data_IF_355304891232
#
_entry.id   IF_355304891232
#
_cell.length_a   1.000
_cell.length_b   1.000
_cell.length_c   1.000
_cell.angle_alpha   90.00
_cell.angle_beta   90.00
_cell.angle_gamma   90.00
#
_symmetry.space_group_name_H-M   'P 1'
#
loop_
_entity.id
_entity.type
_entity.pdbx_description
1 polymer ?
#
# COMPACT_ATOMS: atom_id res chain seq x y z
N UNK A 1 8.48 -20.18 0.09
CA UNK A 1 7.53 -19.08 -0.39
C UNK A 1 8.90 -17.88 0.19
N UNK A 2 9.55 -16.89 -0.94
CA UNK A 2 10.33 -15.78 -0.34
C UNK A 2 9.82 -14.82 -0.43
N UNK A 3 9.44 -14.22 0.94
CA UNK A 3 9.12 -13.21 0.70
C UNK A 3 10.38 -11.76 0.46
N UNK A 4 9.30 -10.89 0.04
CA UNK A 4 10.28 -9.97 -0.82
C UNK A 4 10.87 -8.88 0.14
N UNK A 5 12.23 -8.64 -0.16
CA UNK A 5 13.11 -7.53 0.62
C UNK A 5 13.32 -6.01 -0.30
N UNK A 6 13.15 -5.30 0.75
CA UNK A 6 13.15 -3.96 0.14
C UNK A 6 14.50 -4.00 -0.62
N UNK A 7 15.33 -4.30 -0.17
CA UNK A 7 16.59 -4.40 -1.15
C UNK A 7 16.79 -4.67 -2.61
N UNK A 8 15.93 -6.07 -2.61
CA UNK A 8 15.43 -6.05 -3.72
C UNK A 8 15.59 -4.63 -4.74
N UNK A 9 14.25 -4.81 -3.82
CA UNK A 9 13.60 -3.56 -5.31
C UNK A 9 14.25 -2.29 -5.03
N UNK A 10 15.45 -1.98 -5.26
CA UNK A 10 16.31 -0.70 -5.19
C UNK A 10 17.51 -1.47 -6.00
N UNK A 11 17.90 -2.87 -5.91
CA UNK A 11 18.51 -3.29 -7.16
C UNK A 11 18.00 -3.28 -8.67
N UNK A 12 16.47 -3.45 -8.44
CA UNK A 12 15.91 -3.49 -9.82
C UNK A 12 15.69 -2.47 -10.42
N UNK A 13 15.22 -1.42 -9.26
CA UNK A 13 14.29 0.34 -9.93
C UNK A 13 15.56 1.08 -9.85
N UNK A 14 16.41 1.40 -11.15
CA UNK A 14 17.44 2.65 -10.63
C UNK A 14 16.67 3.99 -10.73
N UNK A 15 15.01 4.21 -10.76
CA UNK A 15 14.95 5.11 -10.47
C UNK A 15 14.06 5.47 -8.89
N UNK A 16 14.43 4.32 -7.94
CA UNK A 16 14.12 4.67 -6.36
C UNK A 16 15.26 5.32 -5.33
N UNK A 17 15.00 5.87 -5.33
CA UNK A 17 15.80 6.77 -4.54
C UNK A 17 15.69 6.49 -2.96
N UNK A 18 16.79 6.24 -2.14
CA UNK A 18 16.80 5.78 -0.60
C UNK A 18 16.08 7.05 0.11
N UNK A 19 16.55 8.48 -0.59
CA UNK A 19 16.45 9.55 0.25
C UNK A 19 14.86 9.96 0.33
N UNK A 20 14.19 9.35 -0.93
CA UNK A 20 12.81 9.85 -1.59
C UNK A 20 11.56 8.74 -0.54
N UNK A 21 12.33 7.60 -0.19
CA UNK A 21 11.62 6.46 0.73
C UNK A 21 11.77 7.36 2.03
N UNK A 22 13.09 7.54 2.21
CA UNK A 22 13.44 8.19 3.97
C UNK A 22 12.17 9.76 4.07
N UNK A 23 12.44 10.45 2.82
CA UNK A 23 11.55 11.45 2.98
C UNK A 23 9.82 11.11 2.90
N UNK A 24 9.47 10.27 2.78
CA UNK A 24 7.89 9.63 2.71
C UNK A 24 7.73 9.07 4.06
N UNK A 25 8.81 8.56 4.94
CA UNK A 25 8.71 7.55 6.32
C UNK A 25 8.51 8.82 7.31
N UNK A 26 9.18 9.88 6.74
CA UNK A 26 9.52 11.24 8.27
C UNK A 26 7.96 11.88 7.62
N UNK A 27 7.44 11.73 6.77
CA UNK A 27 6.14 12.66 6.56
C UNK A 27 5.08 11.72 7.34
N UNK A 28 4.84 10.13 7.03
CA UNK A 28 4.72 9.11 7.48
C UNK A 28 3.96 9.51 9.42
N UNK A 29 5.26 9.35 9.71
CA UNK A 29 5.60 9.68 11.15
C UNK A 29 5.16 10.92 11.72
N UNK A 30 4.76 11.74 11.01
CA UNK A 30 3.78 13.20 11.44
C UNK A 30 2.40 13.16 11.25
N UNK A 31 1.92 11.98 10.62
CA UNK A 31 0.67 11.74 9.90
C UNK A 31 -0.15 10.42 11.50
N UNK A 32 -0.87 11.69 12.41
CA UNK A 32 -1.04 10.59 13.36
C UNK A 32 -2.44 9.61 13.04
N UNK A 33 -2.98 9.86 11.54
CA UNK A 33 -4.03 9.23 10.80
C UNK A 33 -3.76 8.05 10.37
N UNK A 34 -2.52 8.18 9.75
CA UNK A 34 -1.61 7.27 9.03
C UNK A 34 -1.40 5.89 10.21
N UNK A 35 -1.32 4.66 9.88
CA UNK A 35 -1.05 3.39 10.36
C UNK A 35 0.47 3.58 10.17
N UNK A 36 1.85 2.87 10.74
CA UNK A 36 2.47 1.81 10.65
C UNK A 36 3.07 1.89 9.18
N UNK A 37 3.56 2.21 8.07
CA UNK A 37 3.89 1.77 6.80
C UNK A 37 4.93 1.31 6.97
N UNK A 38 5.12 0.18 6.40
CA UNK A 38 6.85 -0.52 6.03
C UNK A 38 7.64 0.34 4.98
N UNK A 39 8.67 -0.16 5.01
CA UNK A 39 9.53 0.59 3.77
C UNK A 39 9.08 0.08 2.51
N UNK A 40 8.76 -1.36 2.44
CA UNK A 40 8.57 -1.98 1.52
C UNK A 40 7.12 -1.49 0.68
N UNK A 41 6.23 -0.82 1.82
CA UNK A 41 5.09 -0.52 1.13
C UNK A 41 5.49 1.11 0.51
N UNK A 42 5.89 1.71 1.47
CA UNK A 42 6.42 2.62 0.82
C UNK A 42 7.60 2.96 -0.63
N UNK A 43 7.62 2.30 -0.71
CA UNK A 43 8.96 1.52 -2.18
C UNK A 43 7.50 1.62 -3.06
N UNK A 44 6.50 0.50 -2.75
CA UNK A 44 5.52 0.26 -3.86
C UNK A 44 4.21 1.82 -3.82
N UNK A 45 4.45 2.40 -2.79
CA UNK A 45 3.39 3.72 -3.21
C UNK A 45 4.10 4.39 -4.34
N UNK A 46 5.93 4.49 -4.03
CA UNK A 46 6.40 5.29 -4.80
C UNK A 46 6.55 5.00 -6.17
N UNK A 47 6.56 3.35 -6.57
CA UNK A 47 6.58 3.26 -7.96
C UNK A 47 5.15 2.89 -8.67
N UNK A 48 4.22 2.91 -7.93
CA UNK A 48 2.60 3.12 -8.73
C UNK A 48 2.27 4.86 -8.85
N UNK A 49 3.15 5.52 -8.49
CA UNK A 49 3.10 7.44 -8.39
C UNK A 49 4.53 7.67 -9.01
N UNK A 50 5.24 6.72 -9.97
CA UNK A 50 6.29 7.16 -10.70
C UNK A 50 7.14 8.11 -10.26
N UNK A 51 7.47 7.64 -9.00
CA UNK A 51 8.35 8.49 -7.98
C UNK A 51 8.25 9.91 -7.58
N UNK A 52 7.15 10.35 -7.72
CA UNK A 52 6.28 11.58 -7.34
C UNK A 52 6.23 11.87 -5.98
N UNK A 53 6.87 12.29 -5.10
CA UNK A 53 6.74 12.45 -3.82
C UNK A 53 5.46 13.01 -3.33
N UNK A 54 4.61 13.95 -3.94
CA UNK A 54 3.53 14.93 -3.99
C UNK A 54 2.21 13.37 -4.22
N UNK A 55 2.36 13.15 -5.21
CA UNK A 55 1.40 11.92 -5.55
C UNK A 55 1.33 10.86 -4.72
N UNK A 56 2.25 10.31 -3.97
CA UNK A 56 2.82 9.38 -3.45
C UNK A 56 2.05 9.72 -1.96
N UNK A 57 2.14 10.85 -1.31
CA UNK A 57 1.58 11.18 -0.31
C UNK A 57 0.01 10.96 -0.42
N UNK A 58 -0.75 11.98 -1.76
CA UNK A 58 -1.98 11.67 -1.82
C UNK A 58 -2.61 10.45 -1.97
N UNK A 59 -1.65 9.77 -2.64
CA UNK A 59 -2.20 7.99 -3.19
C UNK A 59 -2.30 7.49 -1.68
N UNK A 60 -1.27 7.84 -0.51
CA UNK A 60 -1.30 6.66 0.85
C UNK A 60 -2.65 7.44 1.52
N UNK A 61 -2.85 8.48 1.81
CA UNK A 61 -4.02 9.61 1.94
C UNK A 61 -5.27 8.78 1.96
N UNK A 62 -5.67 8.93 0.44
CA UNK A 62 -6.88 8.45 -0.25
C UNK A 62 -6.79 6.88 0.33
N UNK A 63 -5.84 5.85 0.03
CA UNK A 63 -5.72 4.71 0.02
C UNK A 63 -6.18 4.13 1.67
N UNK A 64 -5.51 4.83 2.76
CA UNK A 64 -6.03 4.25 4.20
C UNK A 64 -7.34 5.35 4.23
N UNK A 65 -7.62 6.39 3.80
CA UNK A 65 -9.20 6.98 4.03
C UNK A 65 -10.16 5.91 3.38
N UNK A 66 -9.72 5.45 2.16
CA UNK A 66 -10.98 4.41 1.87
C UNK A 66 -11.02 3.30 2.27
N UNK A 67 -9.90 2.69 2.45
CA UNK A 67 -9.46 1.28 3.54
C UNK A 67 -10.66 1.71 4.48
N UNK A 68 -10.30 2.46 5.44
CA UNK A 68 -11.10 2.92 6.61
C UNK A 68 -12.28 3.05 6.66
N UNK A 69 -13.08 3.83 5.16
CA UNK A 69 -14.38 3.97 5.28
C UNK A 69 -15.04 2.99 4.48
N UNK A 70 -14.54 1.61 4.16
CA UNK A 70 -15.33 0.92 3.58
C UNK A 70 -15.00 -0.42 3.84
N UNK A 71 -15.05 -0.76 5.26
CA UNK A 71 -15.30 -1.78 5.76
C UNK A 71 -15.71 -3.17 5.20
N UNK A 72 -17.03 -3.13 4.21
CA UNK A 72 -17.50 -3.83 3.72
C UNK A 72 -16.50 -4.80 2.30
N UNK A 73 -15.78 -3.94 1.72
CA UNK A 73 -14.50 -4.82 1.13
C UNK A 73 -13.68 -5.29 1.60
N UNK A 74 -13.35 -4.47 2.76
CA UNK A 74 -11.71 -4.33 2.92
C UNK A 74 -11.47 -4.60 4.57
N UNK A 75 -12.70 -5.15 5.35
CA UNK A 75 -12.74 -6.23 6.51
C UNK A 75 -13.29 -7.11 6.24
N UNK A 76 -13.15 -8.04 7.13
CA UNK A 76 -13.79 -9.46 7.54
C UNK A 76 -13.92 -10.10 6.38
N UNK A 77 -13.08 -10.45 5.34
CA UNK A 77 -12.70 -11.04 3.96
C UNK A 77 -12.73 -12.75 4.24
N UNK A 78 -13.68 -13.41 4.37
CA UNK A 78 -13.87 -14.56 4.07
C UNK A 78 -14.45 -15.12 2.98
N UNK A 79 -13.24 -15.88 2.40
CA UNK A 79 -13.62 -16.38 0.97
C UNK A 79 -14.50 -17.74 1.03
N UNK A 80 -14.76 -18.22 2.03
CA UNK A 80 -15.32 -19.75 2.31
C UNK A 80 -16.99 -19.05 2.47
N UNK A 81 -17.71 -17.76 2.80
CA UNK A 81 -18.81 -17.12 3.10
C UNK A 81 -19.74 -17.43 2.07
N UNK A 82 -20.33 -18.15 2.27
CA UNK A 82 -21.91 -18.85 1.89
C UNK A 82 -22.02 -17.37 0.76
N UNK A 83 -22.10 -16.31 0.80
CA UNK A 83 -22.53 -15.34 0.13
C UNK A 83 -21.81 -14.94 -1.19
N UNK A 84 -20.29 -15.09 -0.76
CA UNK A 84 -19.15 -15.00 -1.99
C UNK A 84 -18.95 -16.03 -2.62
N UNK A 85 -19.80 -17.74 -2.30
CA UNK A 85 -19.94 -18.73 -2.94
C UNK A 85 -20.81 -19.09 -3.64
N UNK A 86 -21.83 -18.06 -3.61
CA UNK A 86 -22.81 -18.06 -4.17
C UNK A 86 -23.04 -17.40 -5.66
N UNK A 87 -22.25 -16.53 -5.79
CA UNK A 87 -21.53 -15.67 -6.47
C UNK A 87 -20.71 -16.06 -7.12
N UNK A 88 -19.94 -16.93 -7.23
CA UNK A 88 -18.97 -17.70 -7.46
C UNK A 88 -19.35 -18.77 -8.57
N UNK A 89 -20.28 -19.60 -8.23
CA UNK A 89 -21.34 -20.48 -8.69
C UNK A 89 -22.44 -20.13 -9.79
N UNK A 90 -22.79 -19.00 -9.73
CA UNK A 90 -23.51 -18.95 -11.39
C UNK A 90 -22.78 -19.01 -12.56
N UNK A 91 -23.67 -20.40 -12.83
CA UNK A 91 -23.51 -20.69 -14.24
C UNK A 91 -23.96 -20.48 -15.38
#
# INVERSE_FOLDING_TARGET
MKWRDPEDEYSLRPNLKREDVQKIQEWISKQPHLPKISELETILFLHSCYYSLEQAKKTIDIYYTIRTHSPEFFAKRDTSASEILDMMEIQ
#
